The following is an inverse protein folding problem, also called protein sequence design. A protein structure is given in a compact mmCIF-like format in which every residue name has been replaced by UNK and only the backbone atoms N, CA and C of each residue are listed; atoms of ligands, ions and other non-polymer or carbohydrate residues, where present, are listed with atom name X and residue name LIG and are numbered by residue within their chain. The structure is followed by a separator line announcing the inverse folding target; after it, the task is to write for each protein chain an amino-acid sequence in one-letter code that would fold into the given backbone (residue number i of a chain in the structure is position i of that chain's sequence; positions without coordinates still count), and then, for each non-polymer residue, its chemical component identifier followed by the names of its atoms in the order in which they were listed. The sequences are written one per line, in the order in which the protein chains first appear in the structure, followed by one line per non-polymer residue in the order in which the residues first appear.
data_IF_254259900113
#
_entry.id   IF_254259900113
#
_cell.length_a   1.000
_cell.length_b   1.000
_cell.length_c   1.000
_cell.angle_alpha   90.00
_cell.angle_beta   90.00
_cell.angle_gamma   90.00
#
_symmetry.space_group_name_H-M   'P 1'
#
loop_
_entity.id
_entity.type
_entity.pdbx_description
1 polymer ?
#
# COMPACT_ATOMS: atom_id res chain seq x y z
N UNK A 1 32.97 2.15 11.55
CA UNK A 1 32.06 1.80 12.45
C UNK A 1 31.75 0.45 12.46
N UNK A 2 31.20 0.17 13.70
CA UNK A 2 30.97 -0.79 14.67
C UNK A 2 29.78 -1.75 14.15
N UNK A 3 29.03 -2.24 13.41
CA UNK A 3 27.89 -3.05 13.33
C UNK A 3 26.85 -3.39 13.83
N UNK A 4 25.85 -3.40 15.03
CA UNK A 4 24.94 -3.78 15.83
C UNK A 4 23.88 -4.77 15.05
N UNK A 5 23.41 -4.27 13.94
CA UNK A 5 22.65 -5.36 13.04
C UNK A 5 22.84 -6.10 12.27
N UNK A 6 22.16 -7.25 11.78
CA UNK A 6 22.48 -7.89 10.87
C UNK A 6 21.11 -8.43 10.02
N UNK A 7 21.40 -9.14 9.07
CA UNK A 7 19.78 -10.35 8.60
C UNK A 7 20.34 -11.51 9.44
N UNK A 8 19.04 -12.22 9.87
CA UNK A 8 19.11 -13.68 9.99
C UNK A 8 18.91 -14.47 8.65
N UNK A 9 18.63 -15.65 9.02
CA UNK A 9 18.45 -16.66 8.31
C UNK A 9 16.92 -16.51 7.51
N UNK A 10 16.12 -15.86 8.10
CA UNK A 10 14.46 -15.52 7.58
C UNK A 10 14.60 -14.30 6.96
N UNK A 11 15.50 -13.58 6.89
CA UNK A 11 16.14 -12.37 5.87
C UNK A 11 15.09 -11.08 6.86
N UNK A 12 15.20 -11.66 8.34
CA UNK A 12 14.64 -10.26 9.36
C UNK A 12 15.74 -9.88 9.75
N UNK A 13 15.61 -8.44 10.30
CA UNK A 13 16.50 -7.95 11.31
C UNK A 13 16.58 -8.09 12.52
N UNK A 14 18.32 -8.58 12.83
CA UNK A 14 18.39 -8.70 14.67
C UNK A 14 19.67 -8.26 15.22
N UNK A 15 19.51 -7.66 16.08
CA UNK A 15 20.22 -7.33 16.93
C UNK A 15 21.50 -8.48 17.73
N UNK A 16 22.73 -7.81 17.81
CA UNK A 16 24.16 -8.59 18.25
C UNK A 16 23.26 -8.93 19.44
N UNK A 17 23.27 -8.35 20.37
CA UNK A 17 22.82 -8.82 21.71
C UNK A 17 21.82 -10.33 22.03
N UNK A 18 21.28 -10.58 20.70
CA UNK A 18 19.95 -11.05 20.30
C UNK A 18 20.51 -12.93 19.76
N UNK A 19 21.68 -12.81 19.09
CA UNK A 19 22.21 -13.89 18.41
C UNK A 19 23.00 -14.37 19.08
N UNK A 20 22.98 -16.00 18.34
CA UNK A 20 24.11 -16.86 19.03
C UNK A 20 25.82 -15.84 18.70
N UNK A 21 26.86 -16.84 19.54
CA UNK A 21 28.27 -15.86 18.97
C UNK A 21 28.76 -16.73 17.93
N UNK A 22 29.76 -15.80 17.18
CA UNK A 22 30.38 -16.93 15.96
C UNK A 22 29.51 -17.02 14.96
N UNK A 23 30.02 -17.62 13.95
CA UNK A 23 29.10 -18.29 12.46
C UNK A 23 28.11 -18.70 13.11
N UNK A 24 27.71 -18.84 14.09
CA UNK A 24 26.81 -20.13 14.58
C UNK A 24 25.29 -19.09 14.60
N UNK A 25 25.45 -17.74 14.61
CA UNK A 25 24.95 -16.82 14.44
C UNK A 25 23.56 -16.91 12.91
N UNK A 26 24.45 -17.43 12.47
CA UNK A 26 24.42 -17.59 10.39
C UNK A 26 23.56 -16.30 10.03
N UNK A 27 24.22 -15.22 10.23
CA UNK A 27 23.52 -13.93 9.61
C UNK A 27 24.52 -13.22 8.78
N UNK A 28 23.62 -12.56 8.00
CA UNK A 28 24.33 -11.36 6.79
C UNK A 28 24.29 -10.10 7.27
N UNK A 29 25.66 -9.66 6.71
CA UNK A 29 25.10 -8.19 6.51
C UNK A 29 24.35 -7.43 5.87
N UNK A 30 23.48 -6.36 6.49
CA UNK A 30 22.69 -5.58 5.95
C UNK A 30 22.94 -5.20 4.64
N UNK A 31 23.63 -4.77 4.19
CA UNK A 31 24.32 -3.68 3.66
C UNK A 31 24.92 -4.55 2.25
N UNK A 32 25.56 -5.49 2.27
CA UNK A 32 26.42 -6.15 1.10
C UNK A 32 26.01 -7.56 1.27
N UNK A 33 25.38 -8.12 2.23
CA UNK A 33 24.61 -9.87 2.19
C UNK A 33 25.83 -10.76 2.38
N UNK A 34 27.06 -10.06 2.84
CA UNK A 34 28.17 -11.19 2.94
C UNK A 34 27.82 -11.85 4.90
N UNK A 35 28.32 -12.96 4.70
CA UNK A 35 27.87 -13.53 5.48
C UNK A 35 29.16 -12.85 7.26
N UNK A 36 28.24 -12.67 8.50
CA UNK A 36 29.01 -11.90 9.32
C UNK A 36 28.92 -13.16 10.16
N UNK A 37 30.33 -12.63 11.22
CA UNK A 37 30.63 -13.20 12.66
C UNK A 37 30.24 -12.34 13.92
N UNK A 38 29.27 -12.74 14.72
CA UNK A 38 28.84 -12.36 15.42
C UNK A 38 29.75 -12.22 16.83
N UNK A 39 30.67 -11.45 16.94
CA UNK A 39 32.31 -10.86 18.20
C UNK A 39 31.11 -10.68 19.16
N UNK A 40 31.04 -11.39 20.34
CA UNK A 40 30.43 -11.29 21.46
C UNK A 40 32.36 -11.61 22.36
N UNK A 41 32.03 -10.58 23.82
CA UNK A 41 32.79 -10.59 24.29
C UNK A 41 33.19 -9.80 25.77
N UNK A 42 33.38 -9.84 26.70
CA UNK A 42 33.35 -9.23 28.03
C UNK A 42 34.54 -7.83 27.90
N UNK A 43 35.52 -7.76 26.82
CA UNK A 43 35.84 -6.53 27.50
C UNK A 43 35.90 -5.77 26.18
N UNK A 44 35.43 -6.41 24.94
CA UNK A 44 34.92 -5.21 23.89
C UNK A 44 33.45 -5.16 23.75
N UNK A 45 32.90 -4.38 23.10
CA UNK A 45 31.29 -4.00 22.36
C UNK A 45 31.23 -5.44 21.84
N UNK A 46 30.15 -6.15 21.73
CA UNK A 46 29.43 -6.60 20.52
C UNK A 46 29.26 -5.99 19.25
N UNK A 47 29.65 -7.10 18.62
CA UNK A 47 29.19 -6.13 17.11
C UNK A 47 28.93 -7.50 16.02
N UNK A 48 28.83 -7.13 14.97
CA UNK A 48 29.16 -7.64 13.41
C UNK A 48 30.08 -7.38 12.78
N UNK A 49 31.27 -8.34 12.25
CA UNK A 49 32.38 -8.44 11.74
C UNK A 49 32.15 -9.66 10.28
N UNK A 50 32.45 -9.00 9.21
CA UNK A 50 32.43 -9.80 8.35
C UNK A 50 33.56 -10.90 8.14
N UNK A 51 32.99 -12.37 7.98
CA UNK A 51 33.54 -13.21 7.82
C UNK A 51 34.95 -13.42 6.98
N UNK A 52 34.99 -12.32 5.55
CA UNK A 52 35.92 -12.08 4.98
C UNK A 52 37.26 -11.32 5.25
N UNK A 53 36.93 -10.97 6.60
CA UNK A 53 38.00 -9.81 7.32
C UNK A 53 37.53 -8.44 6.33
N UNK A 54 36.56 -8.50 5.41
CA UNK A 54 36.86 -7.04 5.05
C UNK A 54 36.36 -5.81 5.85
N UNK A 55 36.35 -4.74 5.38
CA UNK A 55 36.20 -3.40 6.28
C UNK A 55 34.41 -3.51 6.99
N UNK A 56 34.05 -3.09 8.24
CA UNK A 56 32.74 -2.41 8.53
C UNK A 56 31.97 -1.80 7.49
N UNK A 57 30.76 -2.30 6.94
CA UNK A 57 29.59 -1.97 5.97
C UNK A 57 29.57 -0.18 6.71
N UNK A 58 29.38 0.74 6.27
CA UNK A 58 28.27 1.87 6.69
C UNK A 58 27.20 1.45 6.50
N UNK A 59 26.31 1.23 7.74
CA UNK A 59 24.79 0.60 7.45
C UNK A 59 24.05 1.73 8.01
N UNK A 60 23.38 1.89 6.51
CA UNK A 60 22.24 3.08 7.04
C UNK A 60 20.85 3.20 8.15
N UNK A 61 20.78 3.72 9.15
CA UNK A 61 19.57 3.71 9.95
C UNK A 61 18.68 3.93 9.72
N UNK A 62 18.44 4.66 8.52
CA UNK A 62 17.30 5.17 7.84
C UNK A 62 16.84 3.49 7.04
N UNK A 63 17.78 3.11 6.38
CA UNK A 63 17.30 1.62 5.70
C UNK A 63 17.12 0.42 6.45
N UNK A 64 17.41 0.46 7.57
CA UNK A 64 17.31 -0.32 9.10
C UNK A 64 16.00 0.01 9.41
N UNK A 65 15.58 0.79 9.75
CA UNK A 65 13.94 1.72 10.21
C UNK A 65 13.39 1.16 9.66
N UNK A 66 13.53 1.57 8.15
CA UNK A 66 12.36 1.29 6.82
C UNK A 66 11.86 -0.20 6.65
N UNK A 67 13.40 -1.20 6.83
CA UNK A 67 13.08 -2.67 6.78
C UNK A 67 12.15 -2.94 8.09
N UNK A 68 13.00 -2.48 9.24
CA UNK A 68 12.27 -3.17 10.50
C UNK A 68 10.91 -2.91 10.83
N UNK A 69 10.25 -1.79 9.58
CA UNK A 69 8.98 -1.44 10.22
C UNK A 69 7.95 -1.92 8.86
N UNK A 70 9.02 -2.54 7.78
CA UNK A 70 8.17 -3.34 6.60
C UNK A 70 7.79 -5.01 7.58
N UNK A 71 8.72 -5.33 8.24
CA UNK A 71 8.66 -6.99 9.25
C UNK A 71 8.13 -7.24 10.02
N UNK A 72 7.75 -5.69 10.61
CA UNK A 72 7.11 -5.75 12.05
C UNK A 72 5.37 -5.39 11.58
N UNK A 73 4.86 -4.97 10.74
CA UNK A 73 3.18 -4.96 9.90
C UNK A 73 3.37 -6.21 9.17
N UNK A 74 4.27 -6.73 8.40
CA UNK A 74 4.14 -8.17 7.38
C UNK A 74 3.71 -9.31 8.81
N UNK A 75 4.76 -9.28 9.68
CA UNK A 75 4.30 -10.05 10.78
C UNK A 75 3.01 -10.21 11.74
N UNK A 76 2.44 -8.93 12.01
CA UNK A 76 1.84 -8.59 12.69
C UNK A 76 0.11 -8.61 12.08
N UNK A 77 0.15 -9.10 10.42
CA UNK A 77 -0.69 -8.73 9.96
C UNK A 77 -2.17 -7.50 10.23
N UNK A 78 -1.50 -6.52 10.82
CA UNK A 78 -2.17 -5.19 10.97
C UNK A 78 -1.67 -4.10 12.00
N UNK A 79 -2.31 -3.37 12.00
CA UNK A 79 -1.80 -2.40 13.42
C UNK A 79 -2.80 -1.09 13.39
N UNK A 80 -2.83 -0.32 14.16
CA UNK A 80 -3.88 0.78 15.11
C UNK A 80 -3.31 1.38 13.67
N UNK A 81 -5.02 2.49 13.09
CA UNK A 81 -4.94 3.17 12.17
C UNK A 81 -6.15 4.66 13.13
N UNK A 82 -6.16 5.71 12.45
CA UNK A 82 -6.13 6.74 12.57
C UNK A 82 -7.83 6.63 12.16
N UNK A 83 -8.98 7.32 12.45
CA UNK A 83 -10.08 7.63 11.79
C UNK A 83 -10.14 7.75 10.59
N UNK A 84 -10.58 7.14 9.35
CA UNK A 84 -10.44 7.27 8.01
C UNK A 84 -11.50 8.66 7.84
N UNK A 85 -10.92 9.92 7.45
CA UNK A 85 -11.43 10.49 7.12
C UNK A 85 -13.21 10.53 6.41
N UNK A 86 -14.01 11.48 6.68
CA UNK A 86 -15.51 11.32 5.44
C UNK A 86 -15.94 10.14 5.88
N UNK A 87 -15.85 9.15 7.25
CA UNK A 87 -16.31 8.50 7.15
C UNK A 87 -17.00 8.10 8.37
N UNK A 88 -18.43 7.53 8.28
CA UNK A 88 -19.17 7.45 10.07
C UNK A 88 -18.27 6.96 10.82
N UNK A 89 -16.95 5.94 10.18
CA UNK A 89 -16.19 5.51 11.43
C UNK A 89 -15.70 6.65 12.21
N UNK A 90 -15.22 7.54 13.10
CA UNK A 90 -14.61 8.18 13.77
C UNK A 90 -13.62 8.20 14.83
N UNK A 91 -13.49 6.43 14.77
CA UNK A 91 -12.52 6.29 15.99
C UNK A 91 -10.93 5.57 15.39
N UNK A 92 -10.31 5.91 16.15
CA UNK A 92 -8.85 5.25 15.41
C UNK A 92 -8.85 3.39 16.22
N UNK A 93 -9.14 2.10 15.06
CA UNK A 93 -8.76 1.13 15.60
C UNK A 93 -7.96 0.58 15.33
N UNK A 94 -7.78 -0.71 15.60
CA UNK A 94 -6.49 -1.72 15.51
C UNK A 94 -7.21 -2.47 13.55
N UNK A 95 -6.40 -2.45 12.83
CA UNK A 95 -7.38 -3.03 11.46
C UNK A 95 -6.36 -4.56 10.88
N UNK A 96 -6.94 -5.49 10.98
CA UNK A 96 -6.63 -6.60 10.84
C UNK A 96 -6.36 -6.70 9.51
N UNK A 97 -5.55 -6.99 8.70
CA UNK A 97 -5.34 -7.30 7.04
C UNK A 97 -5.32 -8.86 6.25
N UNK A 98 -6.15 -8.63 5.80
CA UNK A 98 -6.45 -10.25 5.12
C UNK A 98 -4.91 -10.64 3.94
N UNK A 99 -4.28 -9.75 3.53
CA UNK A 99 -3.10 -9.46 2.57
C UNK A 99 -2.36 -8.77 2.73
N UNK A 100 -0.83 -8.55 2.49
CA UNK A 100 -0.71 -7.52 2.66
C UNK A 100 0.91 -7.96 1.61
N UNK A 101 1.37 -7.21 0.80
CA UNK A 101 1.68 -7.19 -0.31
C UNK A 101 3.40 -6.36 -0.22
N UNK A 102 4.57 -7.06 0.36
CA UNK A 102 5.24 -6.21 -0.05
C UNK A 102 5.92 -5.26 -1.44
N UNK A 103 6.08 -3.81 -1.53
CA UNK A 103 6.73 -3.43 -2.19
C UNK A 103 5.68 -3.78 -3.85
N UNK A 104 4.81 -3.50 -3.70
CA UNK A 104 4.22 -4.13 -5.22
C UNK A 104 4.01 -2.78 -6.08
N UNK A 105 4.63 -2.54 -7.32
CA UNK A 105 4.60 -2.13 -8.30
C UNK A 105 3.13 -1.62 -8.84
N UNK A 106 2.49 -0.57 -8.94
CA UNK A 106 1.26 -0.33 -9.14
C UNK A 106 1.68 1.00 -10.43
N UNK A 107 1.84 0.55 -11.84
CA UNK A 107 2.13 1.45 -13.05
C UNK A 107 3.62 2.49 -12.54
N UNK A 108 3.08 3.53 -11.90
CA UNK A 108 4.04 4.61 -11.77
C UNK A 108 4.51 4.83 -10.39
N UNK A 109 3.51 4.17 -9.68
CA UNK A 109 4.02 4.39 -7.98
C UNK A 109 4.38 3.07 -7.51
N UNK A 110 5.21 2.74 -6.70
CA UNK A 110 5.53 1.48 -5.69
C UNK A 110 5.06 1.78 -4.24
N UNK A 111 3.97 1.39 -4.00
CA UNK A 111 3.78 1.70 -2.45
C UNK A 111 4.96 0.91 -1.49
N UNK A 112 5.22 1.20 -0.29
CA UNK A 112 6.11 -0.08 0.49
C UNK A 112 5.03 -1.02 0.80
N UNK A 113 4.17 -0.64 1.17
CA UNK A 113 2.78 -1.90 1.43
C UNK A 113 1.72 -2.13 0.52
N UNK A 114 0.96 -3.00 0.39
CA UNK A 114 -0.33 -3.10 -0.18
C UNK A 114 -1.14 -3.67 0.75
N UNK A 115 -1.94 -3.30 1.54
CA UNK A 115 -2.97 -4.26 2.55
C UNK A 115 -3.93 -4.07 1.75
N UNK A 116 -4.69 -5.37 2.03
CA UNK A 116 -6.31 -5.50 2.35
C UNK A 116 -6.96 -5.93 3.35
N UNK A 117 -8.16 -4.80 3.58
CA UNK A 117 -9.09 -4.66 4.66
C UNK A 117 -10.13 -4.59 3.97
N UNK A 118 -11.32 -5.91 4.44
CA UNK A 118 -12.40 -6.39 4.05
C UNK A 118 -12.07 -6.25 2.01
N UNK A 119 -11.58 -6.69 1.85
CA UNK A 119 -10.81 -6.91 0.37
C UNK A 119 -10.88 -5.59 -0.66
N UNK A 120 -10.60 -4.41 0.50
CA UNK A 120 -10.49 -3.27 -0.07
C UNK A 120 -8.94 -3.07 -0.24
N UNK A 121 -7.98 -2.45 -1.13
CA UNK A 121 -6.73 -2.11 -1.28
C UNK A 121 -6.43 -0.89 0.08
N UNK A 122 -5.18 -1.17 0.68
CA UNK A 122 -5.02 0.43 1.63
C UNK A 122 -3.65 0.12 1.31
N UNK A 123 -3.14 1.42 0.88
CA UNK A 123 -1.64 1.88 0.86
C UNK A 123 -0.92 1.89 2.51
N UNK A 124 0.08 1.12 3.12
CA UNK A 124 0.75 2.06 3.65
C UNK A 124 2.59 2.52 3.05
N UNK A 125 2.53 3.54 3.17
CA UNK A 125 4.12 4.18 3.22
C UNK A 125 5.00 4.59 4.13
N UNK A 126 5.93 4.15 4.28
CA UNK A 126 6.73 4.36 5.56
C UNK A 126 7.69 5.52 5.07
N UNK A 127 7.94 6.62 5.72
CA UNK A 127 8.39 7.62 5.66
C UNK A 127 10.05 7.87 6.73
N UNK A 128 10.80 8.18 6.04
CA UNK A 128 11.97 8.05 7.28
C UNK A 128 12.60 9.48 7.14
N UNK A 129 13.43 9.46 6.11
CA UNK A 129 13.81 10.86 5.72
C UNK A 129 13.07 11.12 4.68
N UNK A 130 12.86 10.74 3.76
CA UNK A 130 11.73 10.91 2.36
C UNK A 130 10.10 10.48 2.76
N UNK A 131 9.44 11.74 1.81
CA UNK A 131 8.34 11.19 2.57
C UNK A 131 7.35 11.68 1.34
N UNK A 132 6.56 11.63 0.84
CA UNK A 132 5.68 11.75 -0.35
C UNK A 132 5.47 12.77 -0.91
N UNK A 133 5.74 12.84 -2.44
CA UNK A 133 6.00 14.12 -2.89
C UNK A 133 4.65 14.35 -3.42
N UNK A 134 4.60 15.92 -3.61
CA UNK A 134 3.20 16.05 -4.12
C UNK A 134 2.85 15.24 -5.56
N UNK A 135 4.00 15.01 -6.62
CA UNK A 135 3.48 14.24 -7.82
C UNK A 135 3.15 12.63 -7.76
N UNK A 136 3.83 12.43 -6.78
CA UNK A 136 3.34 11.07 -6.66
C UNK A 136 1.76 10.91 -5.77
N UNK A 137 1.58 11.91 -4.95
CA UNK A 137 0.54 12.17 -4.02
C UNK A 137 -1.12 12.26 -5.12
N UNK A 138 -0.49 13.02 -6.23
CA UNK A 138 -1.39 13.51 -7.10
C UNK A 138 -1.95 11.93 -7.55
N UNK A 139 -0.96 11.05 -7.88
CA UNK A 139 -1.24 9.97 -8.70
C UNK A 139 -2.02 8.96 -8.03
N UNK A 140 -1.52 9.32 -6.13
CA UNK A 140 -2.52 8.19 -5.75
C UNK A 140 -3.86 8.60 -5.30
N UNK A 141 -4.08 9.73 -5.33
CA UNK A 141 -5.43 10.66 -5.38
C UNK A 141 -6.18 9.94 -6.43
N UNK A 142 -5.41 10.08 -7.98
CA UNK A 142 -6.12 9.62 -8.80
C UNK A 142 -6.85 8.01 -8.98
N UNK A 143 -6.09 7.07 -7.94
CA UNK A 143 -6.02 6.00 -7.81
C UNK A 143 -7.54 5.55 -7.05
N UNK A 144 -7.91 6.51 -6.13
CA UNK A 144 -8.98 6.48 -5.48
C UNK A 144 -8.77 5.38 -4.01
N UNK A 145 -7.29 4.70 -4.03
CA UNK A 145 -6.91 3.88 -2.35
C UNK A 145 -6.76 3.99 -1.16
N UNK A 146 -7.15 4.06 -0.31
CA UNK A 146 -6.78 4.44 1.15
C UNK A 146 -5.41 4.55 1.15
N UNK A 147 -4.61 5.77 1.34
CA UNK A 147 -3.46 5.59 1.59
C UNK A 147 -2.96 6.38 2.89
N UNK A 148 -2.19 5.43 4.19
CA UNK A 148 -1.57 5.99 5.24
C UNK A 148 -0.06 6.27 4.83
N UNK A 149 0.49 7.40 5.38
CA UNK A 149 2.08 7.63 5.68
C UNK A 149 1.83 7.33 7.13
N UNK A 150 3.39 6.57 7.10
CA UNK A 150 4.04 6.46 8.69
C UNK A 150 4.81 6.96 8.73
N UNK A 151 5.33 8.71 9.50
CA UNK A 151 6.28 8.92 9.98
C UNK A 151 6.90 8.78 10.86
N UNK A 152 8.35 7.76 10.63
CA UNK A 152 9.34 7.55 11.72
C UNK A 152 10.43 8.14 11.61
N UNK A 153 10.75 9.67 11.31
CA UNK A 153 11.59 10.25 11.34
C UNK A 153 11.89 10.67 12.50
N UNK A 154 11.36 11.29 13.35
CA UNK A 154 11.37 11.12 14.98
C UNK A 154 12.06 9.61 15.54
N UNK A 155 11.73 8.31 15.19
CA UNK A 155 12.70 7.15 15.43
C UNK A 155 14.33 6.87 15.51
N UNK A 156 14.78 7.89 14.55
CA UNK A 156 15.88 8.08 14.01
C UNK A 156 16.38 9.08 14.82
N UNK A 157 16.24 10.13 15.72
CA UNK A 157 16.52 11.08 16.15
C UNK A 157 16.50 10.45 17.85
N UNK A 158 16.30 9.17 18.08
CA UNK A 158 16.34 9.06 19.71
C UNK A 158 17.21 7.66 19.94
N UNK A 159 17.87 7.41 20.94
CA UNK A 159 18.41 6.81 20.89
C UNK A 159 18.43 5.05 21.26
N UNK A 160 16.87 4.88 20.36
CA UNK A 160 16.21 3.63 20.44
C UNK A 160 16.92 2.57 19.37
N UNK A 161 17.45 1.56 20.24
CA UNK A 161 17.48 0.08 19.61
C UNK A 161 16.71 -0.30 18.61
N UNK A 162 16.77 -0.58 17.30
CA UNK A 162 16.08 -1.42 16.45
C UNK A 162 16.66 -2.56 15.51
N UNK A 163 16.62 -4.14 15.88
CA UNK A 163 14.69 -4.04 16.61
C UNK A 163 14.79 -3.83 17.77
N UNK A 164 13.91 -3.74 18.52
CA UNK A 164 13.40 -3.51 19.38
C UNK A 164 11.79 -3.45 20.10
N UNK A 165 11.46 -4.22 21.07
CA UNK A 165 9.35 -4.36 21.23
C UNK A 165 8.90 -2.74 21.25
N UNK A 166 10.03 -2.05 22.11
CA UNK A 166 9.26 -0.58 21.82
C UNK A 166 9.36 0.22 20.63
N UNK A 167 10.41 -0.01 19.62
CA UNK A 167 10.37 0.35 18.36
C UNK A 167 8.59 -0.24 17.78
N UNK A 168 8.73 -1.40 17.89
CA UNK A 168 7.59 -2.32 17.42
C UNK A 168 6.63 -1.76 18.08
N UNK A 169 5.92 -1.18 18.98
CA UNK A 169 4.64 -0.96 19.58
C UNK A 169 4.93 0.66 19.21
N UNK A 170 5.63 1.30 19.28
CA UNK A 170 5.63 2.78 18.22
C UNK A 170 5.25 2.37 16.49
N UNK A 171 6.00 1.73 15.83
CA UNK A 171 5.05 1.59 14.59
C UNK A 171 3.67 0.82 14.47
N UNK A 172 3.06 0.13 15.71
CA UNK A 172 2.28 -0.41 15.40
C UNK A 172 1.19 0.23 16.36
N UNK A 173 1.32 0.75 16.88
CA UNK A 173 0.07 1.42 18.07
C UNK A 173 -0.20 3.15 17.95
N UNK A 174 0.82 4.07 17.70
CA UNK A 174 0.90 4.97 17.71
C UNK A 174 0.07 5.63 17.02
N UNK A 175 -0.73 6.80 17.05
CA UNK A 175 -0.99 6.99 16.37
C UNK A 175 -0.80 8.79 15.39
N UNK A 176 -0.20 9.16 16.67
CA UNK A 176 0.83 10.55 16.28
C UNK A 176 2.02 10.58 15.64
N UNK A 177 2.44 9.11 14.56
CA UNK A 177 2.85 9.50 13.80
C UNK A 177 2.28 8.63 12.12
N UNK A 178 0.94 8.93 12.41
CA UNK A 178 0.47 8.08 11.04
C UNK A 178 -0.61 9.07 10.83
N UNK A 179 -1.10 9.68 9.25
CA UNK A 179 -1.46 10.28 8.60
C UNK A 179 -2.34 9.27 7.42
N UNK A 180 -3.40 10.29 7.30
CA UNK A 180 -3.99 9.61 5.92
C UNK A 180 -3.95 10.49 4.94
N UNK A 181 -2.96 9.97 3.94
CA UNK A 181 -2.82 11.02 2.54
C UNK A 181 -4.08 10.77 1.89
N UNK A 182 -4.77 9.80 1.76
CA UNK A 182 -6.31 10.18 1.03
C UNK A 182 -6.60 8.97 1.61
N UNK A 183 -8.41 9.06 2.15
CA UNK A 183 -8.70 10.38 1.95
C UNK A 183 -8.46 11.61 2.97
N UNK A 184 -8.24 12.74 2.37
CA UNK A 184 -7.53 13.82 3.14
C UNK A 184 -8.86 14.32 3.81
N UNK A 185 -8.70 14.24 4.84
CA UNK A 185 -9.21 15.18 6.10
C UNK A 185 -10.24 16.84 5.17
N UNK A 186 -10.89 17.18 5.53
CA UNK A 186 -11.09 18.74 4.97
C UNK A 186 -10.29 19.69 5.68
N UNK A 187 -9.95 20.27 4.97
CA UNK A 187 -8.77 21.64 5.52
C UNK A 187 -9.98 22.61 6.23
N UNK A 188 -9.91 22.72 7.59
CA UNK A 188 -10.73 23.20 8.48
C UNK A 188 -10.11 24.51 7.87
N UNK A 189 -10.22 25.46 6.98
CA UNK A 189 -10.25 27.31 6.79
C UNK A 189 -10.36 27.85 8.62
N UNK A 190 -9.23 27.89 9.39
CA UNK A 190 -8.95 28.72 10.10
C UNK A 190 -9.40 30.10 9.85
N UNK A 191 -10.31 30.66 9.58
CA UNK A 191 -11.12 32.16 8.90
C UNK A 191 -10.51 32.53 10.29
N UNK A 192 -9.32 33.23 10.64
CA UNK A 192 -9.65 34.65 11.79
C UNK A 192 -9.94 36.05 10.44
N UNK A 193 -11.44 35.92 10.64
CA UNK A 193 -11.94 37.55 9.81
C UNK A 193 -13.17 37.23 10.31
N UNK A 194 -13.77 38.43 11.05
CA UNK A 194 -14.66 38.63 12.00
C UNK A 194 -15.86 38.66 10.95
N UNK A 195 -17.11 38.50 11.13
CA UNK A 195 -18.47 39.31 11.37
C UNK A 195 -19.13 39.90 10.14
N UNK A 196 -20.18 39.45 9.62
CA UNK A 196 -21.46 40.16 8.56
C UNK A 196 -21.45 40.12 7.49
N UNK A 197 -22.02 38.53 6.91
CA UNK A 197 -23.01 38.46 6.01
C UNK A 197 -23.96 37.47 6.59
N UNK A 198 -24.72 37.47 7.81
CA UNK A 198 -25.76 36.86 8.20
C UNK A 198 -27.16 37.10 7.48
N UNK A 199 -27.95 35.95 6.88
CA UNK A 199 -29.35 36.12 5.97
C UNK A 199 -28.83 36.33 4.24
N UNK A 200 -28.62 34.94 3.49
CA UNK A 200 -29.62 34.56 2.71
C UNK A 200 -29.68 33.50 2.05
N UNK A 201 -29.67 32.28 2.34
CA UNK A 201 -29.09 31.29 2.31
C UNK A 201 -29.95 29.90 2.29
N UNK A 202 -30.66 30.10 2.98
CA UNK A 202 -31.92 29.08 3.66
C UNK A 202 -33.20 28.67 2.48
N UNK A 203 -33.19 29.62 1.57
CA UNK A 203 -34.48 29.05 0.88
C UNK A 203 -34.28 28.56 -0.78
N UNK A 204 -33.43 28.33 -0.99
CA UNK A 204 -32.97 27.20 -2.28
C UNK A 204 -32.41 25.92 -2.63
N UNK A 205 -33.01 25.01 -1.22
CA UNK A 205 -32.60 23.93 -1.66
C UNK A 205 -33.76 22.50 -0.78
N UNK A 206 -35.03 22.93 -0.99
CA UNK A 206 -35.86 22.55 -0.65
C UNK A 206 -37.08 21.46 -2.06
N UNK A 207 -36.19 21.47 -3.01
CA UNK A 207 -36.48 20.98 -3.87
C UNK A 207 -36.30 19.83 -5.08
N UNK A 208 -35.01 19.31 -4.12
CA UNK A 208 -34.28 18.35 -5.17
C UNK A 208 -34.30 17.06 -4.32
N UNK A 209 -34.97 16.70 -3.24
CA UNK A 209 -35.21 15.02 -2.37
C UNK A 209 -36.53 14.99 -2.66
N UNK A 210 -36.79 14.18 -3.86
CA UNK A 210 -37.36 13.50 -4.57
C UNK A 210 -36.67 12.70 -6.15
N UNK A 211 -36.00 11.45 -5.66
CA UNK A 211 -36.39 10.44 -6.34
C UNK A 211 -35.47 9.15 -5.60
N UNK A 212 -36.28 8.30 -4.47
CA UNK A 212 -36.21 7.20 -4.38
C UNK A 212 -34.51 6.27 -4.30
N UNK A 213 -34.00 6.27 -2.89
CA UNK A 213 -33.01 5.97 -2.27
C UNK A 213 -33.19 4.10 -2.91
N UNK A 214 -32.82 3.65 -3.30
CA UNK A 214 -32.63 1.83 -3.17
C UNK A 214 -31.06 1.80 -2.87
N UNK A 215 -31.24 0.65 -1.69
CA UNK A 215 -30.11 0.18 -1.15
C UNK A 215 -29.54 -0.74 -2.25
N UNK A 216 -28.36 -0.46 -3.00
CA UNK A 216 -27.57 -1.57 -3.93
C UNK A 216 -26.18 -0.85 -4.22
N UNK A 217 -25.38 -2.60 -3.58
CA UNK A 217 -23.64 -2.36 -3.63
C UNK A 217 -23.49 -2.31 -5.24
N UNK A 218 -23.54 -0.71 -5.34
CA UNK A 218 -23.79 -0.46 -7.25
C UNK A 218 -21.81 -0.71 -7.96
N UNK A 219 -22.05 -1.95 -8.16
CA UNK A 219 -21.15 -2.11 -9.50
C UNK A 219 -21.83 -2.01 -11.04
N UNK A 220 -21.42 -1.64 -11.96
CA UNK A 220 -21.93 -1.58 -13.44
C UNK A 220 -21.17 -2.64 -13.85
N UNK A 221 -22.26 -3.58 -14.69
CA UNK A 221 -21.53 -4.52 -15.68
C UNK A 221 -21.83 -4.69 -16.65
N UNK A 222 -20.91 -4.60 -17.55
CA UNK A 222 -20.50 -4.62 -19.45
C UNK A 222 -20.31 -5.80 -19.78
N UNK A 223 -20.64 -5.60 -20.60
CA UNK A 223 -20.80 -7.18 -21.64
C UNK A 223 -20.44 -6.82 -23.18
N UNK A 224 -19.24 -8.03 -23.77
CA UNK A 224 -18.62 -7.42 -24.78
C UNK A 224 -18.36 -8.50 -25.72
N UNK A 225 -18.66 -8.42 -26.95
CA UNK A 225 -18.59 -9.42 -27.96
C UNK A 225 -17.23 -9.33 -28.68
N UNK A 226 -16.06 -10.19 -28.41
CA UNK A 226 -14.71 -9.67 -28.99
C UNK A 226 -14.46 -11.11 -29.78
N UNK A 227 -14.53 -10.99 -30.99
CA UNK A 227 -13.90 -12.32 -32.25
C UNK A 227 -14.75 -13.49 -31.75
N UNK A 228 -16.29 -12.93 -31.46
CA UNK A 228 -17.39 -14.14 -31.27
C UNK A 228 -17.30 -14.36 -29.52
N UNK A 229 -16.43 -14.36 -28.50
CA UNK A 229 -16.21 -14.31 -26.92
C UNK A 229 -16.82 -13.36 -26.86
N UNK A 230 -17.51 -14.08 -25.37
CA UNK A 230 -18.31 -12.97 -24.29
C UNK A 230 -17.48 -12.76 -23.47
N UNK A 231 -16.62 -11.31 -23.04
CA UNK A 231 -15.96 -10.61 -22.01
C UNK A 231 -17.23 -10.06 -21.42
N UNK A 232 -16.49 -10.53 -20.05
CA UNK A 232 -18.00 -9.51 -19.01
C UNK A 232 -16.77 -8.64 -18.26
N UNK A 233 -17.29 -7.70 -18.35
CA UNK A 233 -16.24 -6.67 -16.98
C UNK A 233 -17.25 -6.06 -16.06
N UNK A 234 -16.59 -6.00 -14.87
CA UNK A 234 -17.80 -5.30 -13.22
C UNK A 234 -16.84 -4.00 -13.33
N UNK A 235 -17.09 -3.24 -13.24
CA UNK A 235 -16.87 -1.97 -12.53
C UNK A 235 -17.22 -1.48 -11.20
N UNK A 236 -16.99 -1.75 -10.71
CA UNK A 236 -17.18 -1.37 -8.72
C UNK A 236 -16.95 -0.17 -8.86
N UNK A 237 -17.48 0.54 -7.33
CA UNK A 237 -17.35 1.93 -7.63
C UNK A 237 -15.80 2.27 -6.61
N UNK A 238 -15.11 1.60 -6.55
CA UNK A 238 -13.58 1.65 -5.72
C UNK A 238 -12.82 2.07 -6.70
N UNK A 239 -13.22 1.78 -8.53
CA UNK A 239 -12.81 1.90 -9.50
C UNK A 239 -12.22 0.65 -9.92
N UNK A 240 -12.34 -0.28 -8.85
CA UNK A 240 -11.41 -1.34 -9.74
C UNK A 240 -12.45 -1.88 -10.71
N UNK A 241 -12.05 -3.02 -11.75
CA UNK A 241 -12.52 -3.26 -13.30
C UNK A 241 -12.32 -4.72 -13.21
N UNK A 242 -13.13 -6.12 -13.11
CA UNK A 242 -12.98 -7.19 -13.12
C UNK A 242 -13.34 -7.61 -14.47
N UNK A 243 -12.51 -8.20 -15.08
CA UNK A 243 -12.24 -8.63 -16.80
C UNK A 243 -12.96 -10.43 -16.76
N UNK A 244 -13.73 -11.25 -17.22
CA UNK A 244 -13.84 -12.56 -17.48
C UNK A 244 -14.21 -12.73 -18.61
N UNK A 245 -13.88 -13.69 -18.70
CA UNK A 245 -14.08 -14.41 -20.47
C UNK A 245 -14.24 -15.94 -19.98
N UNK A 246 -15.07 -16.59 -20.89
CA UNK A 246 -14.61 -17.98 -21.47
C UNK A 246 -13.20 -18.42 -21.96
N UNK A 247 -12.27 -19.32 -21.81
CA UNK A 247 -10.73 -20.00 -21.78
C UNK A 247 -10.81 -19.46 -23.47
N UNK A 248 -10.04 -18.37 -23.91
CA UNK A 248 -9.92 -18.01 -25.19
C UNK A 248 -8.31 -17.80 -25.19
N UNK A 249 -7.04 -18.30 -25.70
CA UNK A 249 -5.79 -17.61 -25.44
C UNK A 249 -5.75 -16.73 -26.14
N UNK A 250 -6.31 -16.25 -27.14
CA UNK A 250 -6.32 -14.58 -27.55
C UNK A 250 -6.64 -13.76 -27.04
N UNK A 251 -7.66 -13.36 -26.15
CA UNK A 251 -8.45 -12.63 -25.15
C UNK A 251 -7.26 -12.44 -23.68
N UNK A 252 -6.77 -14.02 -23.29
CA UNK A 252 -6.03 -14.43 -22.29
C UNK A 252 -4.82 -13.45 -22.76
N UNK A 253 -4.17 -13.48 -23.91
CA UNK A 253 -2.60 -13.26 -23.63
C UNK A 253 -2.69 -11.33 -23.79
N UNK A 254 -3.93 -10.53 -24.64
CA UNK A 254 -4.19 -9.22 -24.41
C UNK A 254 -4.58 -8.93 -23.17
N UNK A 255 -5.30 -9.70 -21.96
CA UNK A 255 -5.50 -9.26 -20.50
C UNK A 255 -4.11 -9.62 -20.05
N UNK A 256 -3.33 -10.55 -20.20
CA UNK A 256 -2.18 -10.37 -19.60
C UNK A 256 -1.45 -9.31 -19.72
N UNK A 257 -1.44 -8.88 -21.49
CA UNK A 257 -0.43 -7.94 -21.43
C UNK A 257 -0.74 -6.66 -21.09
N UNK A 258 -2.35 -6.31 -21.06
CA UNK A 258 -2.55 -5.47 -20.14
C UNK A 258 -2.30 -5.15 -18.54
N UNK A 259 -2.44 -6.52 -17.82
CA UNK A 259 -1.75 -6.56 -16.98
C UNK A 259 -0.55 -6.16 -17.04
N UNK A 260 0.79 -6.47 -17.57
CA UNK A 260 1.92 -5.81 -17.79
C UNK A 260 2.21 -4.26 -18.13
N UNK A 261 1.26 -3.80 -18.62
CA UNK A 261 1.35 -2.68 -18.62
C UNK A 261 0.96 -1.36 -17.93
N UNK A 262 -0.26 -1.77 -17.42
CA UNK A 262 -1.25 -0.59 -16.47
C UNK A 262 -0.94 -1.21 -15.12
N UNK A 263 -0.64 -2.92 -14.41
CA UNK A 263 -0.50 -3.05 -13.70
C UNK A 263 -2.26 -3.70 -13.97
N UNK A 264 -2.30 -5.29 -12.82
CA UNK A 264 -3.70 -6.02 -12.67
C UNK A 264 -3.12 -7.29 -11.81
N UNK A 265 -4.32 -8.20 -11.58
CA UNK A 265 -3.72 -9.46 -11.04
C UNK A 265 -4.64 -10.55 -11.85
N UNK A 266 -4.84 -11.92 -11.74
CA UNK A 266 -5.39 -12.77 -11.92
C UNK A 266 -5.90 -13.37 -10.66
N UNK A 267 -7.63 -13.31 -10.21
CA UNK A 267 -7.95 -13.75 -8.98
C UNK A 267 -8.35 -15.12 -9.65
N UNK A 268 -8.05 -16.37 -9.13
CA UNK A 268 -7.78 -17.77 -9.05
C UNK A 268 -9.63 -17.81 -9.01
N UNK A 269 -9.76 -17.32 -7.52
CA UNK A 269 -11.20 -17.80 -6.68
C UNK A 269 -12.28 -17.52 -8.23
N UNK A 270 -12.58 -16.13 -8.70
CA UNK A 270 -13.34 -15.78 -10.04
C UNK A 270 -13.14 -16.14 -10.81
N UNK A 271 -11.86 -16.82 -11.54
CA UNK A 271 -11.13 -16.97 -12.68
C UNK A 271 -11.16 -15.08 -13.60
N UNK A 272 -10.93 -14.29 -12.95
CA UNK A 272 -10.91 -12.87 -13.38
C UNK A 272 -10.00 -12.08 -13.71
N UNK A 273 -9.49 -11.52 -14.33
CA UNK A 273 -8.69 -9.96 -14.40
C UNK A 273 -9.34 -8.87 -13.78
N UNK A 274 -8.67 -8.26 -12.82
CA UNK A 274 -8.73 -7.50 -12.14
C UNK A 274 -8.23 -6.30 -11.93
N UNK A 275 -8.27 -5.16 -12.47
CA UNK A 275 -7.23 -3.95 -12.96
C UNK A 275 -7.85 -2.88 -11.89
N UNK A 276 -7.14 -1.41 -11.89
CA UNK A 276 -7.58 -0.88 -11.06
C UNK A 276 -6.79 0.76 -11.40
N UNK A 277 -7.69 1.92 -11.07
CA UNK A 277 -7.72 3.08 -11.86
C UNK A 277 -6.42 3.21 -11.53
N UNK A 278 -5.92 4.57 -12.71
CA UNK A 278 -6.12 4.83 -13.83
C UNK A 278 -6.46 3.52 -14.58
N UNK A 279 -5.62 2.86 -14.60
CA UNK A 279 -5.65 1.89 -15.93
C UNK A 279 -6.64 1.22 -16.14
N UNK A 280 -7.76 0.98 -15.59
CA UNK A 280 -9.01 -0.15 -15.45
C UNK A 280 -9.94 0.95 -15.88
N UNK A 281 -9.69 2.26 -16.15
CA UNK A 281 -10.56 3.10 -17.46
C UNK A 281 -9.69 2.94 -18.67
N UNK A 282 -8.68 2.59 -19.17
CA UNK A 282 -8.31 2.43 -20.18
C UNK A 282 -8.80 1.28 -20.57
N UNK A 283 -8.74 -0.06 -19.92
CA UNK A 283 -8.75 -1.47 -19.99
C UNK A 283 -10.53 -1.27 -20.66
N UNK A 284 -11.24 -0.49 -19.84
CA UNK A 284 -12.66 -0.47 -20.15
C UNK A 284 -12.49 -0.05 -21.27
N UNK A 285 -11.91 1.46 -21.87
CA UNK A 285 -12.27 1.67 -23.13
C UNK A 285 -11.95 0.87 -24.32
N UNK A 286 -10.76 -0.29 -24.12
CA UNK A 286 -9.90 -1.00 -24.97
C UNK A 286 -11.19 -2.10 -25.15
N UNK A 287 -11.60 -2.14 -24.29
CA UNK A 287 -12.77 -3.54 -24.60
C UNK A 287 -13.87 -3.08 -25.00
N UNK A 288 -14.41 -1.64 -24.64
CA UNK A 288 -15.57 -1.25 -25.79
C UNK A 288 -14.65 -1.00 -27.44
N UNK A 289 -13.44 -0.31 -27.75
CA UNK A 289 -12.85 -0.71 -28.74
C UNK A 289 -12.62 -1.68 -29.45
N UNK A 290 -12.41 -2.39 -28.90
CA UNK A 290 -12.69 -4.27 -29.36
C UNK A 290 -13.97 -4.87 -29.52
N UNK A 291 -15.49 -4.36 -28.90
CA UNK A 291 -16.18 -5.30 -29.07
C UNK A 291 -16.99 -4.01 -30.63
N UNK A 292 -17.17 -5.93 -31.19
CA UNK A 292 -17.68 -6.20 -32.37
C UNK A 292 -19.17 -5.92 -32.29
N UNK A 293 -20.29 -4.43 -33.13
CA UNK A 293 -21.39 -4.57 -32.74
C UNK A 293 -21.82 -5.36 -34.11
N UNK A 294 -22.63 -6.33 -34.09
CA UNK A 294 -23.45 -7.01 -34.93
C UNK A 294 -24.86 -6.70 -34.88
N UNK A 295 -25.32 -5.58 -35.99
CA UNK A 295 -26.22 -5.39 -36.87
C UNK A 295 -25.58 -4.55 -37.95
N UNK A 296 -25.19 -5.36 -38.99
CA UNK A 296 -25.59 -5.92 -40.57
C UNK A 296 -26.52 -6.03 -40.62
N UNK A 297 -27.88 -5.90 -40.67
CA UNK A 297 -28.93 -6.71 -41.55
C UNK A 297 -29.23 -5.83 -43.00
N UNK A 298 -28.56 -6.82 -43.65
CA UNK A 298 -29.03 -6.93 -44.98
C UNK A 298 -30.21 -7.27 -45.45
N UNK A 299 -31.15 -6.39 -45.80
CA UNK A 299 -31.99 -6.75 -46.75
C UNK A 299 -31.63 -5.95 -48.27
#
# INVERSE_FOLDING_TARGET
MTMYVALNENNNLVQIENVERGLACKCTCFECGEIVIARKGDIKEHHFAHASNKESCNINPESVLHKYAKEVILESMGLILPAVPNTEDNEAAWWTFEKIIPEFHLGLIRPDLACYHNNEPVFIEIAVTHFIDENKLKIIESMNVKTLEIDLSNLLLTELVIPSEQAKKMILESLDNKSWLYPQAPKMIKDEAKDKVSANLLEATAQLAKNTITNVSSWEDYQFTINGIWVRARKFSSGMLSVSCTYNPEIIVILKQWRNEGGGRFDQRYRSWNYWQPFSATVLERLEQMHIPKKIKHH
#
